data_IF_278716530012
#
_entry.id   IF_278716530012
#
_cell.length_a   1.000
_cell.length_b   1.000
_cell.length_c   1.000
_cell.angle_alpha   90.00
_cell.angle_beta   90.00
_cell.angle_gamma   90.00
#
_symmetry.space_group_name_H-M   'P 1'
#
loop_
_entity.id
_entity.type
_entity.pdbx_description
1 polymer ?
#
# COMPACT_ATOMS: atom_id res chain seq x y z
N UNK A 1 12.94 -2.42 11.23
CA UNK A 1 12.16 -2.40 12.81
C UNK A 1 10.40 -3.39 12.93
N UNK A 2 10.50 -3.94 13.51
CA UNK A 2 9.40 -5.08 13.98
C UNK A 2 8.86 -4.28 15.47
N UNK A 3 7.81 -4.89 15.58
CA UNK A 3 7.09 -4.33 16.69
C UNK A 3 8.04 -4.96 18.50
N UNK A 4 8.17 -6.51 18.17
CA UNK A 4 9.24 -7.20 19.00
C UNK A 4 10.73 -6.32 19.07
N UNK A 5 11.16 -6.04 18.55
CA UNK A 5 12.25 -5.16 18.61
C UNK A 5 12.26 -3.64 19.08
N UNK A 6 10.90 -3.00 18.85
CA UNK A 6 10.25 -1.92 19.85
C UNK A 6 10.60 -2.31 21.24
N UNK A 7 9.86 -3.32 21.35
CA UNK A 7 9.71 -3.92 22.99
C UNK A 7 10.36 -4.06 23.61
N UNK A 8 11.66 -4.33 22.93
CA UNK A 8 13.05 -4.95 23.72
C UNK A 8 13.85 -3.19 23.81
N UNK A 9 13.72 -2.72 22.68
CA UNK A 9 13.96 -1.14 23.03
C UNK A 9 13.68 -0.61 23.80
N UNK A 10 12.38 -0.53 24.39
CA UNK A 10 11.57 -0.34 25.96
C UNK A 10 11.90 -0.67 27.21
N UNK A 11 12.15 -2.05 26.84
CA UNK A 11 12.30 -2.49 28.00
C UNK A 11 13.96 -2.40 28.25
N UNK A 12 15.43 -2.46 27.49
CA UNK A 12 16.54 -1.74 27.42
C UNK A 12 16.61 -0.44 27.99
N UNK A 13 15.50 0.21 27.89
CA UNK A 13 15.72 1.69 28.08
C UNK A 13 15.35 2.14 29.46
N UNK A 14 14.29 0.78 30.00
CA UNK A 14 13.90 1.04 31.57
C UNK A 14 15.06 0.40 32.12
N UNK A 15 15.98 -0.20 31.64
CA UNK A 15 17.04 -0.96 32.30
C UNK A 15 18.57 -0.08 32.04
N UNK A 16 18.41 1.30 32.05
CA UNK A 16 19.16 2.24 31.54
C UNK A 16 20.35 2.06 30.52
N UNK A 17 20.16 0.78 29.84
CA UNK A 17 21.08 0.61 28.75
C UNK A 17 21.44 1.97 27.35
N UNK A 18 22.44 2.13 27.39
CA UNK A 18 23.08 2.92 26.13
C UNK A 18 22.02 2.79 24.77
N UNK A 19 21.96 3.42 24.08
CA UNK A 19 21.27 3.40 22.72
C UNK A 19 22.38 2.35 21.92
N UNK A 20 24.18 2.85 21.93
CA UNK A 20 24.43 2.21 21.09
C UNK A 20 24.86 0.46 21.89
N UNK A 21 24.58 0.39 23.12
CA UNK A 21 24.66 -1.23 23.38
C UNK A 21 22.99 -1.74 23.28
N UNK A 22 22.40 -1.39 22.68
CA UNK A 22 20.76 -1.86 22.35
C UNK A 22 20.89 -1.67 21.29
N UNK A 23 21.50 -1.12 20.19
CA UNK A 23 22.03 -1.31 18.41
C UNK A 23 22.72 -2.25 18.19
N UNK A 24 23.82 -2.66 19.14
CA UNK A 24 24.32 -4.21 19.03
C UNK A 24 23.50 -5.44 19.68
N UNK A 25 22.45 -5.59 20.21
CA UNK A 25 22.13 -6.90 20.63
C UNK A 25 21.03 -6.72 19.89
N UNK A 26 20.31 -5.58 19.25
CA UNK A 26 19.62 -5.95 17.81
C UNK A 26 20.51 -6.07 16.58
N UNK A 27 21.16 -5.68 16.10
CA UNK A 27 22.18 -5.88 15.39
C UNK A 27 22.16 -4.81 14.32
N UNK A 28 21.44 -3.58 14.81
CA UNK A 28 20.80 -2.52 13.86
C UNK A 28 22.27 -1.34 14.36
N UNK A 29 22.11 -0.16 13.28
CA UNK A 29 23.34 1.25 13.80
C UNK A 29 22.39 2.00 14.52
N UNK A 30 23.17 2.57 15.47
CA UNK A 30 22.86 3.33 17.30
C UNK A 30 21.71 4.54 16.20
N UNK A 31 22.16 4.91 14.72
CA UNK A 31 21.10 5.75 14.44
C UNK A 31 19.98 5.50 14.20
N UNK A 32 19.34 4.51 13.93
CA UNK A 32 18.30 3.68 13.72
C UNK A 32 17.15 3.70 15.15
N UNK A 33 18.22 3.59 16.20
CA UNK A 33 17.27 3.63 17.23
C UNK A 33 17.01 4.59 17.95
N UNK A 34 18.35 5.88 17.84
CA UNK A 34 17.88 6.77 17.88
C UNK A 34 16.82 7.50 17.49
N UNK A 35 16.94 7.46 16.04
CA UNK A 35 15.34 7.65 14.86
C UNK A 35 13.90 7.33 15.84
N UNK A 36 14.02 6.12 16.40
CA UNK A 36 13.09 5.38 16.43
C UNK A 36 12.69 6.01 18.13
N UNK A 37 13.57 6.06 18.65
CA UNK A 37 13.40 6.56 20.34
C UNK A 37 12.47 8.03 20.29
N UNK A 38 13.32 8.66 19.29
CA UNK A 38 12.88 10.57 19.22
C UNK A 38 11.06 10.46 18.59
N UNK A 39 10.90 9.45 17.78
CA UNK A 39 9.56 9.04 17.29
C UNK A 39 8.85 8.27 17.96
N UNK A 40 9.39 7.82 19.33
CA UNK A 40 8.13 7.34 20.42
C UNK A 40 7.71 7.56 21.46
N UNK A 41 8.63 8.79 22.12
CA UNK A 41 8.82 9.34 22.59
C UNK A 41 7.95 10.09 23.13
N UNK A 42 7.38 10.39 24.74
CA UNK A 42 6.27 10.84 24.75
C UNK A 42 6.76 11.46 25.92
N UNK A 43 5.66 12.62 26.09
CA UNK A 43 5.67 13.98 27.20
C UNK A 43 4.81 13.41 28.30
N UNK A 44 5.67 13.25 29.77
CA UNK A 44 4.61 12.59 30.82
C UNK A 44 4.26 13.90 31.58
N UNK A 45 3.96 14.11 32.47
CA UNK A 45 3.03 15.07 33.54
C UNK A 45 3.90 16.30 32.85
N UNK A 46 2.86 17.01 31.92
CA UNK A 46 3.16 18.67 31.22
C UNK A 46 4.53 18.81 30.81
N UNK A 47 5.35 17.86 30.73
CA UNK A 47 6.56 17.35 29.80
C UNK A 47 7.66 17.48 30.93
N UNK A 48 7.76 17.56 31.88
CA UNK A 48 8.33 16.98 33.35
C UNK A 48 9.33 15.49 32.77
N UNK A 49 8.73 14.92 32.11
CA UNK A 49 9.64 13.58 32.00
C UNK A 49 9.12 12.88 30.20
N UNK A 50 10.03 12.68 30.16
CA UNK A 50 10.21 12.43 28.56
C UNK A 50 10.29 10.20 28.79
N UNK A 51 9.24 9.73 28.11
CA UNK A 51 9.20 8.13 28.53
C UNK A 51 8.86 7.61 26.31
N UNK A 52 10.08 6.47 26.73
CA UNK A 52 9.82 6.16 25.27
C UNK A 52 8.55 5.22 25.18
N UNK A 53 7.86 4.85 24.33
CA UNK A 53 6.85 3.80 24.40
C UNK A 53 6.58 3.23 23.25
N UNK A 54 6.54 1.52 23.02
CA UNK A 54 6.94 1.11 22.00
C UNK A 54 5.82 1.31 20.75
N UNK A 55 4.29 1.18 21.77
CA UNK A 55 2.69 1.08 21.07
C UNK A 55 3.30 2.62 20.34
N UNK A 56 3.19 4.17 21.10
CA UNK A 56 3.39 5.29 20.18
C UNK A 56 4.53 5.24 18.99
N UNK A 57 5.73 4.72 19.17
CA UNK A 57 6.75 4.45 18.21
C UNK A 57 6.07 3.75 17.06
N UNK A 58 5.35 2.98 17.04
CA UNK A 58 4.90 1.62 16.49
C UNK A 58 3.35 2.26 15.75
N UNK A 59 2.44 3.54 16.58
CA UNK A 59 1.39 4.04 15.83
C UNK A 59 2.28 4.89 15.22
N UNK A 60 2.87 6.00 15.53
CA UNK A 60 3.63 6.83 14.71
C UNK A 60 4.01 6.16 13.53
N UNK A 61 4.57 5.09 13.42
CA UNK A 61 5.11 5.13 11.92
C UNK A 61 3.99 4.22 11.14
N UNK A 62 2.66 3.56 11.76
CA UNK A 62 2.05 3.30 10.54
C UNK A 62 0.84 4.56 9.97
N UNK A 63 0.93 5.59 10.83
CA UNK A 63 0.39 7.17 10.32
C UNK A 63 1.35 7.40 9.42
N UNK A 64 2.86 7.36 9.66
CA UNK A 64 3.45 7.97 8.37
C UNK A 64 3.91 6.84 7.05
N UNK A 65 3.39 5.80 7.12
CA UNK A 65 3.63 4.56 5.94
C UNK A 65 2.53 5.42 5.86
N UNK A 66 1.03 5.35 6.09
CA UNK A 66 -0.46 5.90 5.17
C UNK A 66 -0.11 6.80 4.46
N UNK A 67 0.66 7.41 4.86
CA UNK A 67 0.65 8.97 4.52
C UNK A 67 2.29 9.40 3.36
N UNK A 68 3.12 7.94 3.20
CA UNK A 68 4.41 7.61 2.39
C UNK A 68 3.10 6.98 1.28
N UNK A 69 4.21 6.78 0.32
CA UNK A 69 3.95 6.16 -1.00
C UNK A 69 3.17 7.01 -2.18
N UNK A 70 3.15 6.72 -3.44
CA UNK A 70 2.39 7.58 -4.44
C UNK A 70 0.61 7.09 -4.25
N UNK A 71 0.17 7.92 -3.73
CA UNK A 71 -1.54 7.81 -3.51
C UNK A 71 -2.22 7.85 -5.30
N UNK A 72 -2.26 6.80 -5.17
CA UNK A 72 -2.49 6.33 -6.84
C UNK A 72 -3.75 6.71 -7.41
N UNK A 73 -3.81 7.51 -8.72
CA UNK A 73 -4.84 7.95 -9.32
C UNK A 73 -6.06 7.20 -9.36
N UNK A 74 -5.65 5.71 -9.32
CA UNK A 74 -6.31 4.76 -8.95
C UNK A 74 -7.84 5.01 -8.39
N UNK A 75 -8.05 5.68 -7.20
CA UNK A 75 -9.04 6.47 -6.54
C UNK A 75 -10.00 7.67 -7.02
N UNK A 76 -9.06 8.35 -7.82
CA UNK A 76 -9.93 9.29 -8.38
C UNK A 76 -10.72 8.32 -9.96
N UNK A 77 -10.16 6.86 -10.46
CA UNK A 77 -10.92 6.79 -11.68
C UNK A 77 -11.47 5.36 -10.58
N UNK A 78 -12.25 5.47 -9.71
CA UNK A 78 -12.74 3.93 -9.06
C UNK A 78 -14.42 3.91 -10.19
N UNK A 79 -14.99 5.26 -10.34
CA UNK A 79 -16.18 5.02 -11.36
C UNK A 79 -16.02 4.12 -12.51
N UNK A 80 -14.95 4.35 -13.11
CA UNK A 80 -14.09 3.89 -14.76
C UNK A 80 -13.78 2.40 -14.34
N UNK A 81 -13.17 1.75 -13.20
CA UNK A 81 -12.86 0.95 -12.79
C UNK A 81 -14.05 -0.11 -12.79
N UNK A 82 -15.26 0.49 -12.15
CA UNK A 82 -16.73 -0.20 -11.72
C UNK A 82 -17.27 -0.36 -12.94
N UNK A 83 -17.01 0.21 -14.26
CA UNK A 83 -17.84 0.26 -15.60
C UNK A 83 -17.02 -0.65 -16.14
N UNK A 84 -15.96 -0.57 -16.15
CA UNK A 84 -14.88 -1.40 -16.67
C UNK A 84 -15.45 -3.19 -16.10
N UNK A 85 -15.34 -3.46 -14.76
CA UNK A 85 -15.65 -4.90 -14.22
C UNK A 85 -16.94 -5.17 -14.07
N UNK A 86 -18.02 -4.19 -14.28
CA UNK A 86 -19.77 -4.14 -15.06
C UNK A 86 -19.58 -5.01 -16.44
N UNK A 87 -18.97 -4.51 -17.55
CA UNK A 87 -19.17 -4.84 -19.06
C UNK A 87 -18.18 -5.90 -18.98
N UNK A 88 -16.95 -6.46 -18.55
CA UNK A 88 -15.97 -7.03 -18.46
C UNK A 88 -16.38 -8.24 -18.15
N UNK A 89 -17.85 -8.59 -17.56
CA UNK A 89 -18.55 -9.85 -17.12
C UNK A 89 -19.69 -9.91 -17.58
N UNK A 90 -20.36 -8.72 -17.99
CA UNK A 90 -21.61 -8.88 -18.35
C UNK A 90 -21.32 -9.32 -20.19
N UNK A 91 -20.72 -8.23 -20.33
CA UNK A 91 -20.48 -7.92 -22.32
C UNK A 91 -19.35 -8.99 -22.58
N UNK A 92 -18.07 -9.39 -21.78
CA UNK A 92 -17.00 -9.64 -22.34
C UNK A 92 -16.09 -8.31 -22.97
N UNK A 93 -16.25 -7.17 -22.78
CA UNK A 93 -15.62 -6.15 -23.56
C UNK A 93 -14.00 -6.18 -22.83
N UNK A 94 -13.04 -5.79 -23.71
CA UNK A 94 -11.60 -5.66 -23.40
C UNK A 94 -11.28 -3.58 -22.84
N UNK A 95 -10.25 -3.73 -21.58
CA UNK A 95 -10.16 -2.60 -21.08
C UNK A 95 -10.58 -1.22 -22.06
N UNK A 96 -9.98 -1.74 -23.35
CA UNK A 96 -9.90 -0.40 -24.78
C UNK A 96 -10.81 -0.23 -25.33
N UNK A 97 -12.03 -1.45 -25.22
CA UNK A 97 -13.26 -1.17 -25.76
C UNK A 97 -14.11 -0.13 -24.88
N UNK A 98 -13.63 -0.13 -23.11
CA UNK A 98 -14.22 -0.07 -22.63
C UNK A 98 -14.04 1.77 -22.32
N UNK A 99 -12.65 1.61 -22.53
CA UNK A 99 -12.40 2.97 -22.49
C UNK A 99 -12.62 4.20 -24.01
N UNK A 100 -12.44 3.69 -25.16
CA UNK A 100 -13.32 4.18 -26.32
C UNK A 100 -14.57 4.43 -26.36
N UNK A 101 -15.60 3.29 -25.69
CA UNK A 101 -17.01 3.78 -25.74
C UNK A 101 -17.49 4.86 -24.54
N UNK A 102 -16.64 4.92 -23.55
CA UNK A 102 -16.64 5.53 -22.42
C UNK A 102 -16.67 6.91 -22.68
N UNK A 103 -15.67 7.06 -23.47
CA UNK A 103 -15.37 8.80 -24.26
C UNK A 103 -16.07 9.36 -25.09
N UNK A 104 -16.59 8.09 -26.40
CA UNK A 104 -17.30 8.24 -27.37
C UNK A 104 -18.59 8.82 -26.77
N UNK A 105 -19.64 8.12 -25.51
CA UNK A 105 -20.73 8.38 -24.49
C UNK A 105 -20.39 9.49 -23.70
N UNK A 106 -19.40 10.01 -23.59
CA UNK A 106 -18.76 11.18 -22.81
C UNK A 106 -19.59 10.67 -21.34
N UNK A 107 -19.94 9.12 -21.11
CA UNK A 107 -19.86 9.12 -19.51
C UNK A 107 -18.53 8.87 -18.46
N UNK A 108 -17.52 9.44 -19.09
CA UNK A 108 -16.18 9.68 -18.12
C UNK A 108 -15.50 10.61 -19.29
N UNK A 109 -14.61 11.51 -18.33
CA UNK A 109 -13.93 12.68 -18.72
C UNK A 109 -12.81 11.86 -18.86
N UNK A 110 -11.76 12.06 -19.96
CA UNK A 110 -10.14 12.35 -19.93
C UNK A 110 -9.28 11.96 -18.89
N UNK A 111 -9.89 12.57 -17.97
CA UNK A 111 -8.80 12.37 -16.59
C UNK A 111 -9.43 11.49 -15.60
N UNK A 112 -10.59 10.94 -15.56
CA UNK A 112 -11.34 10.00 -15.19
C UNK A 112 -11.56 8.32 -15.81
N UNK A 113 -10.94 8.48 -17.25
CA UNK A 113 -10.85 7.57 -17.93
C UNK A 113 -8.75 7.20 -17.51
N UNK A 114 -8.65 5.83 -17.69
CA UNK A 114 -6.92 4.76 -17.53
C UNK A 114 -6.85 5.66 -19.24
N UNK A 115 -5.47 6.33 -19.27
CA UNK A 115 -4.93 6.20 -20.62
C UNK A 115 -4.73 4.93 -21.64
N UNK A 116 -5.35 4.30 -21.90
CA UNK A 116 -5.45 3.01 -22.34
C UNK A 116 -4.10 3.67 -24.00
N UNK A 117 -2.91 3.88 -23.55
CA UNK A 117 -1.69 3.38 -24.88
C UNK A 117 -1.84 2.27 -24.96
N UNK A 118 -2.07 1.95 -26.58
CA UNK A 118 -1.64 0.41 -26.67
C UNK A 118 -0.36 -0.06 -26.70
N UNK A 119 0.18 -0.41 -25.30
CA UNK A 119 1.59 -0.62 -24.86
C UNK A 119 1.13 -2.58 -25.87
N UNK A 120 1.87 -2.57 -26.32
CA UNK A 120 2.15 -4.61 -26.29
C UNK A 120 2.13 -5.23 -25.25
N UNK A 121 2.19 -4.69 -24.38
CA UNK A 121 2.31 -5.48 -22.79
C UNK A 121 1.30 -5.30 -22.09
N UNK A 122 -0.08 -4.61 -22.49
CA UNK A 122 -1.23 -4.77 -21.40
C UNK A 122 -1.83 -6.23 -22.40
N UNK A 123 -1.78 -6.25 -23.39
CA UNK A 123 -2.66 -7.62 -24.50
C UNK A 123 -2.26 -8.54 -23.84
N UNK A 124 -0.52 -8.88 -23.15
CA UNK A 124 0.00 -9.82 -22.62
C UNK A 124 -0.48 -10.39 -21.45
N UNK A 125 -0.73 -9.57 -20.45
CA UNK A 125 -1.95 -9.37 -19.17
C UNK A 125 -2.83 -9.92 -19.61
N UNK A 126 -4.21 -9.75 -20.44
CA UNK A 126 -5.31 -10.21 -20.69
C UNK A 126 -5.05 -11.72 -21.41
N UNK A 127 -4.51 -12.00 -21.66
CA UNK A 127 -4.31 -13.19 -23.05
C UNK A 127 -4.01 -14.24 -21.30
N UNK A 128 -3.08 -13.96 -20.49
CA UNK A 128 -2.77 -14.80 -19.46
C UNK A 128 -3.94 -15.15 -18.87
N UNK A 129 -5.05 -14.18 -18.20
CA UNK A 129 -5.94 -13.83 -17.35
C UNK A 129 -7.12 -15.31 -17.57
N UNK A 130 -6.99 -15.34 -18.95
CA UNK A 130 -7.70 -15.75 -19.84
C UNK A 130 -7.76 -17.51 -19.67
N UNK A 131 -6.49 -17.70 -19.22
CA UNK A 131 -6.27 -19.27 -19.78
C UNK A 131 -5.88 -19.40 -18.26
N UNK A 132 -6.11 -18.48 -17.10
CA UNK A 132 -6.01 -19.00 -15.73
C UNK A 132 -7.40 -19.62 -15.02
N UNK A 133 -8.75 -18.24 -15.65
CA UNK A 133 -9.60 -18.62 -15.46
C UNK A 133 -10.12 -20.23 -15.88
N UNK A 134 -10.00 -20.58 -16.93
CA UNK A 134 -10.29 -21.82 -17.41
C UNK A 134 -10.04 -22.81 -16.43
N UNK A 135 -8.90 -23.00 -15.11
CA UNK A 135 -8.51 -24.25 -14.27
C UNK A 135 -9.26 -23.49 -13.10
N UNK A 136 -9.46 -22.27 -11.91
CA UNK A 136 -9.66 -21.76 -10.55
C UNK A 136 -11.08 -21.73 -10.72
N UNK A 137 -11.92 -22.37 -9.67
CA UNK A 137 -13.36 -22.12 -9.72
C UNK A 137 -13.40 -20.48 -8.98
N UNK A 138 -14.47 -20.12 -9.16
CA UNK A 138 -14.85 -18.65 -8.31
C UNK A 138 -13.19 -17.69 -7.62
N UNK A 139 -13.24 -17.30 -8.35
CA UNK A 139 -12.20 -16.46 -7.72
C UNK A 139 -12.75 -15.00 -7.27
N UNK A 140 -12.33 -14.99 -6.17
CA UNK A 140 -12.91 -13.44 -5.17
C UNK A 140 -12.83 -12.45 -5.73
N UNK A 141 -13.73 -11.77 -6.27
CA UNK A 141 -13.67 -9.66 -6.43
C UNK A 141 -12.33 -9.23 -6.09
N UNK A 142 -11.80 -9.45 -4.65
CA UNK A 142 -10.85 -9.38 -4.14
C UNK A 142 -9.32 -9.77 -4.61
N UNK A 143 -9.69 -11.15 -5.44
CA UNK A 143 -8.45 -11.69 -5.68
C UNK A 143 -8.27 -10.93 -7.14
N UNK A 144 -9.36 -10.95 -8.07
CA UNK A 144 -9.02 -10.05 -9.26
C UNK A 144 -8.76 -8.77 -9.01
N UNK A 145 -9.50 -8.01 -8.57
CA UNK A 145 -8.70 -6.47 -8.08
C UNK A 145 -7.53 -6.76 -7.39
N UNK A 146 -6.54 -7.40 -6.98
CA UNK A 146 -5.44 -7.56 -6.18
C UNK A 146 -4.19 -8.15 -7.57
N UNK A 147 -4.51 -8.95 -8.51
CA UNK A 147 -4.20 -8.91 -9.39
C UNK A 147 -4.18 -7.65 -10.71
N UNK A 148 -4.77 -7.40 -10.66
CA UNK A 148 -5.24 -6.12 -11.68
C UNK A 148 -4.34 -4.95 -11.23
N UNK A 149 -4.36 -4.92 -9.74
CA UNK A 149 -3.46 -3.72 -8.97
C UNK A 149 -1.79 -4.65 -9.16
N UNK A 150 -1.83 -5.69 -9.48
CA UNK A 150 0.29 -6.21 -9.10
C UNK A 150 0.51 -6.04 -10.71
N UNK A 151 -0.23 -6.21 -11.45
CA UNK A 151 -0.37 -6.34 -12.96
C UNK A 151 -0.19 -5.05 -13.84
N UNK A 152 -0.68 -3.86 -12.93
CA UNK A 152 -0.42 -2.33 -13.09
C UNK A 152 0.80 -2.15 -12.36
N UNK A 153 1.67 -2.05 -12.63
CA UNK A 153 3.10 -0.96 -11.66
C UNK A 153 2.71 0.21 -11.73
N UNK A 154 1.74 0.60 -10.60
CA UNK A 154 1.84 2.06 -10.30
C UNK A 154 2.14 2.28 -8.95
#
# INVERSE_FOLDING_TARGET
MSFEERVIIQTRLKDGCSIRAIARELGCSPSTISYEVRRGTVSLYHGKQKRYKADQGQSVYQINQRHCGRKSAFLKKAGFINYVIKHFFEDGWSLYVCASRSLATGEFSHYQTVCTRPLPASCRLFKCFKNSTASIGTISLRQLLLIMVQSLRI
#
